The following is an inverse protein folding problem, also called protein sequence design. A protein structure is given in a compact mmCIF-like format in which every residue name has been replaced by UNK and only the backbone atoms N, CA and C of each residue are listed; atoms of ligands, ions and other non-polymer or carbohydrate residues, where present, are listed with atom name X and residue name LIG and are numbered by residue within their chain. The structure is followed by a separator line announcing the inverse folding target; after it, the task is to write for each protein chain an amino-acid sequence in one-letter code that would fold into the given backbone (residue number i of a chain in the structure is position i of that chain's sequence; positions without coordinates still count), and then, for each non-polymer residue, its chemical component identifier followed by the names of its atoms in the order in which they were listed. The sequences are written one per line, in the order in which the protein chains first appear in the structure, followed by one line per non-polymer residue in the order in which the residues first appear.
data_IF_995799386716
#
_entry.id   IF_995799386716
#
_cell.length_a   1.000
_cell.length_b   1.000
_cell.length_c   1.000
_cell.angle_alpha   90.00
_cell.angle_beta   90.00
_cell.angle_gamma   90.00
#
_symmetry.space_group_name_H-M   'P 1'
#
loop_
_entity.id
_entity.type
_entity.pdbx_description
1 polymer ?
#
# COMPACT_ATOMS: atom_id res chain seq x y z
N UNK A 1 1.26 -5.48 -8.70
CA UNK A 1 -0.18 -5.74 -8.49
C UNK A 1 0.09 -3.73 -7.70
N UNK A 2 1.01 -3.59 -7.57
CA UNK A 2 0.63 -1.77 -6.90
C UNK A 2 1.21 -1.85 -4.98
N UNK A 3 0.63 -3.00 -4.50
CA UNK A 3 0.68 -3.26 -3.00
C UNK A 3 2.06 -1.83 -2.34
N UNK A 4 1.68 -1.89 -1.53
CA UNK A 4 2.84 -0.66 -0.97
C UNK A 4 3.05 -1.25 0.48
N UNK A 5 4.11 -1.64 1.09
CA UNK A 5 4.40 -2.30 1.95
C UNK A 5 5.87 -0.92 2.84
N UNK A 6 5.69 -0.64 4.06
CA UNK A 6 6.41 -0.45 4.95
C UNK A 6 6.54 -1.81 6.06
N UNK A 7 7.82 -1.73 6.87
CA UNK A 7 8.38 -3.10 7.14
C UNK A 7 9.43 -2.22 8.38
N UNK A 8 9.05 -2.04 9.85
CA UNK A 8 9.68 -2.02 10.71
C UNK A 8 10.83 -3.67 11.22
N UNK A 9 12.18 -3.29 10.72
CA UNK A 9 12.92 -4.30 10.90
C UNK A 9 13.28 -3.95 12.89
N UNK A 10 13.04 -5.24 13.50
CA UNK A 10 14.01 -5.70 14.03
C UNK A 10 14.95 -6.17 14.21
N UNK A 11 15.99 -5.64 15.55
CA UNK A 11 17.63 -6.21 15.51
C UNK A 11 17.92 -7.61 15.31
N UNK A 12 18.50 -7.70 14.34
CA UNK A 12 19.82 -8.99 14.39
C UNK A 12 18.94 -10.15 14.08
N UNK A 13 18.41 -10.83 12.60
CA UNK A 13 18.50 -12.46 12.08
C UNK A 13 16.79 -12.89 12.71
N UNK A 14 15.67 -12.29 13.38
CA UNK A 14 14.54 -12.93 13.34
C UNK A 14 14.20 -13.54 11.98
N UNK A 15 13.81 -14.99 11.89
CA UNK A 15 13.63 -15.47 10.96
C UNK A 15 12.35 -15.88 10.86
N UNK A 16 11.06 -15.10 11.32
CA UNK A 16 10.23 -15.03 12.16
C UNK A 16 9.67 -14.02 10.66
N UNK A 17 7.91 -14.94 10.65
CA UNK A 17 7.11 -13.86 9.16
C UNK A 17 7.14 -12.54 10.01
N UNK A 18 6.75 -11.62 9.15
CA UNK A 18 6.24 -10.40 9.21
C UNK A 18 4.75 -10.35 9.96
N UNK A 19 4.86 -9.83 10.93
CA UNK A 19 3.55 -9.14 11.25
C UNK A 19 3.15 -7.94 10.76
N UNK A 20 1.97 -8.16 10.35
CA UNK A 20 1.41 -6.52 9.26
C UNK A 20 -0.10 -6.18 10.07
N UNK A 21 -0.33 -5.30 9.53
CA UNK A 21 -1.80 -4.56 10.07
C UNK A 21 -1.63 -3.46 8.63
N UNK A 22 -2.83 -2.86 8.60
CA UNK A 22 -3.04 -1.89 7.21
C UNK A 22 -4.42 -1.97 6.25
N UNK A 23 -4.35 -1.30 5.42
CA UNK A 23 -5.91 -1.47 5.01
C UNK A 23 -5.63 -1.03 3.54
N UNK A 24 -6.52 0.19 2.97
CA UNK A 24 -6.30 0.58 1.29
C UNK A 24 -6.21 1.98 1.46
N UNK A 25 -5.81 3.16 0.27
CA UNK A 25 -6.26 4.22 -0.33
C UNK A 25 -6.85 4.92 -1.10
N UNK A 26 -7.55 3.26 -1.85
CA UNK A 26 -8.52 3.63 -2.68
C UNK A 26 -9.35 4.12 -2.52
N UNK A 27 -10.55 4.79 -2.74
CA UNK A 27 -11.85 5.15 -2.26
C UNK A 27 -12.53 4.99 -3.45
N UNK A 28 -14.28 4.93 -2.79
CA UNK A 28 -15.43 5.14 -3.57
C UNK A 28 -15.35 6.76 -4.16
N UNK A 29 -16.05 7.20 -5.11
CA UNK A 29 -16.54 8.21 -5.39
C UNK A 29 -17.24 9.44 -4.38
N UNK A 30 -17.71 8.35 -3.59
CA UNK A 30 -18.94 9.03 -2.57
C UNK A 30 -18.50 8.55 -0.78
N UNK A 31 -17.04 8.10 -0.97
CA UNK A 31 -16.38 7.94 0.14
C UNK A 31 -16.35 8.59 0.92
N UNK A 32 -16.49 7.91 2.82
CA UNK A 32 -16.54 8.82 3.96
C UNK A 32 -14.53 9.51 4.22
N UNK A 33 -14.14 10.34 4.84
CA UNK A 33 -13.22 11.03 5.31
C UNK A 33 -12.21 9.21 5.99
N UNK A 34 -12.17 8.62 6.53
CA UNK A 34 -11.81 7.29 7.31
C UNK A 34 -11.97 6.19 6.65
N UNK A 35 -12.68 5.71 5.67
CA UNK A 35 -12.86 4.22 4.97
C UNK A 35 -11.13 4.33 4.44
N UNK A 36 -10.66 2.78 4.46
CA UNK A 36 -9.10 2.41 4.18
C UNK A 36 -8.47 3.36 4.74
N UNK A 37 -7.85 4.79 4.39
CA UNK A 37 -6.64 5.61 4.85
C UNK A 37 -7.07 5.47 6.63
N UNK A 38 -7.75 5.36 7.48
CA UNK A 38 -7.67 5.43 8.81
C UNK A 38 -6.81 4.23 9.63
N UNK A 39 -6.97 2.99 8.57
CA UNK A 39 -5.99 1.90 8.75
C UNK A 39 -4.83 1.79 8.58
N UNK A 40 -4.75 2.49 7.12
CA UNK A 40 -3.28 2.84 7.13
C UNK A 40 -2.33 3.64 7.90
N UNK A 41 -2.87 4.73 8.33
CA UNK A 41 -2.78 5.24 9.41
C UNK A 41 -2.42 5.45 10.60
N UNK A 42 -3.46 4.32 11.14
CA UNK A 42 -3.30 3.95 12.70
C UNK A 42 -1.86 3.24 12.18
N UNK A 43 -1.72 2.13 11.68
CA UNK A 43 -0.42 1.36 11.21
C UNK A 43 0.34 2.10 11.32
N UNK A 44 0.48 3.11 10.58
CA UNK A 44 1.88 4.04 10.76
C UNK A 44 2.02 4.73 11.88
N UNK A 45 0.94 4.93 12.82
CA UNK A 45 0.87 5.20 14.06
C UNK A 45 1.61 4.48 14.98
N UNK A 46 1.22 3.01 14.70
CA UNK A 46 1.38 2.24 15.77
C UNK A 46 2.93 2.08 15.97
N UNK A 47 3.39 1.93 14.62
CA UNK A 47 4.76 1.58 14.16
C UNK A 47 6.06 3.04 14.86
N UNK A 48 5.57 4.02 14.97
CA UNK A 48 6.11 5.28 15.51
C UNK A 48 6.24 4.95 16.53
N UNK A 49 4.69 4.85 17.13
CA UNK A 49 4.60 4.73 19.11
C UNK A 49 5.89 3.79 19.48
N UNK A 50 5.73 2.24 18.96
CA UNK A 50 6.32 1.57 19.27
C UNK A 50 8.11 1.56 19.28
N UNK A 51 8.56 2.80 18.21
CA UNK A 51 9.48 3.30 17.38
C UNK A 51 10.05 3.78 19.20
N UNK A 52 8.97 5.44 19.18
CA UNK A 52 9.40 6.09 20.30
C UNK A 52 9.89 5.49 21.76
N UNK A 53 8.84 4.46 21.85
CA UNK A 53 8.73 4.00 23.43
C UNK A 53 10.04 2.97 23.50
N UNK A 54 10.84 2.90 21.95
CA UNK A 54 11.87 1.48 22.55
C UNK A 54 11.97 0.12 22.89
N UNK A 55 10.31 0.10 21.84
CA UNK A 55 9.72 -1.11 22.31
C UNK A 55 10.35 -1.49 20.75
N UNK A 56 10.65 -3.40 21.19
CA UNK A 56 11.23 -4.37 20.76
C UNK A 56 10.26 -5.93 20.30
N UNK A 57 10.40 -6.14 19.06
CA UNK A 57 9.40 -7.30 18.90
C UNK A 57 10.55 -8.65 18.19
N UNK A 58 9.91 -10.12 18.69
CA UNK A 58 10.62 -11.00 18.72
C UNK A 58 10.80 -11.11 16.60
N UNK A 59 9.71 -10.37 16.20
CA UNK A 59 9.46 -10.57 14.49
C UNK A 59 9.46 -8.80 13.95
N UNK A 60 9.47 -9.30 12.31
CA UNK A 60 9.32 -7.61 11.70
C UNK A 60 7.87 -7.09 11.83
N UNK A 61 7.77 -5.72 11.84
CA UNK A 61 6.16 -5.33 12.06
C UNK A 61 6.17 -4.74 10.50
N UNK A 62 4.99 -5.00 10.04
CA UNK A 62 4.59 -3.88 8.64
C UNK A 62 3.47 -3.19 8.81
N UNK A 63 3.21 -2.30 7.55
CA UNK A 63 2.26 -1.34 6.93
C UNK A 63 1.66 -2.09 5.44
N UNK A 64 0.62 -2.33 5.39
CA UNK A 64 0.06 -2.65 3.79
C UNK A 64 -0.57 -1.55 3.62
N UNK A 65 -0.75 -1.37 2.39
CA UNK A 65 -1.50 -0.88 1.80
C UNK A 65 -2.16 -1.17 0.66
N UNK A 66 -3.31 -2.21 0.58
CA UNK A 66 -3.88 -2.85 -0.42
C UNK A 66 -4.64 -2.12 -1.94
N UNK A 67 -3.67 -2.61 -3.03
CA UNK A 67 -4.32 -1.67 -4.19
C UNK A 67 -5.98 -1.82 -4.50
N UNK A 68 -6.63 -1.15 -4.95
CA UNK A 68 -8.03 -1.82 -5.16
C UNK A 68 -9.01 -2.53 -4.82
N UNK A 69 -9.00 -2.01 -3.52
CA UNK A 69 -9.73 -2.49 -2.13
C UNK A 69 -11.34 -2.18 -2.56
N UNK A 70 -11.76 -1.03 -3.35
CA UNK A 70 -13.10 -0.98 -3.32
C UNK A 70 -13.12 -0.90 -4.67
N UNK A 71 -12.59 -1.58 -5.72
CA UNK A 71 -12.91 -1.79 -7.09
C UNK A 71 -13.92 -0.61 -7.88
N UNK A 72 -13.63 0.77 -7.86
CA UNK A 72 -14.28 1.86 -7.91
C UNK A 72 -13.87 2.33 -9.42
N UNK A 73 -12.44 2.00 -9.78
CA UNK A 73 -12.16 1.72 -11.20
C UNK A 73 -11.80 0.72 -12.21
N UNK A 74 -11.48 -0.36 -11.12
CA UNK A 74 -11.16 -1.13 -12.06
C UNK A 74 -12.46 -2.90 -10.89
N UNK A 75 -13.34 -2.93 -11.80
CA UNK A 75 -14.17 -3.81 -11.14
C UNK A 75 -14.05 -5.12 -10.51
N UNK A 76 -14.40 -5.09 -9.05
CA UNK A 76 -13.85 -6.29 -8.20
C UNK A 76 -13.76 -5.65 -6.65
N UNK A 77 -14.11 -6.06 -6.10
CA UNK A 77 -13.36 -5.53 -4.39
C UNK A 77 -12.20 -6.58 -3.81
N UNK A 78 -11.45 -5.77 -3.38
CA UNK A 78 -10.28 -6.70 -2.32
C UNK A 78 -8.93 -7.01 -3.62
N UNK A 79 -9.16 -6.49 -4.27
CA UNK A 79 -8.33 -7.60 -5.67
C UNK A 79 -7.37 -8.23 -5.50
N UNK A 80 -5.98 -6.92 -4.78
CA UNK A 80 -4.67 -6.74 -4.91
C UNK A 80 -4.39 -7.67 -3.41
N UNK A 81 -5.72 -7.97 -2.52
CA UNK A 81 -5.41 -8.82 -1.53
C UNK A 81 -5.71 -10.38 -1.81
N UNK A 82 -6.70 -10.16 -2.56
CA UNK A 82 -7.24 -11.75 -2.96
C UNK A 82 -6.28 -12.48 -3.91
N UNK A 83 -5.46 -11.48 -4.71
CA UNK A 83 -4.47 -12.20 -5.24
C UNK A 83 -3.12 -12.64 -4.91
N UNK A 84 -2.58 -11.67 -3.35
CA UNK A 84 -1.67 -12.10 -2.32
C UNK A 84 -2.02 -13.31 -1.58
N UNK A 85 -3.71 -13.61 -1.12
CA UNK A 85 -3.55 -14.63 -0.91
C UNK A 85 -4.02 -15.95 -1.16
N UNK A 86 -3.77 -15.55 -3.04
CA UNK A 86 -4.25 -17.09 -3.89
C UNK A 86 -4.90 -17.00 -4.69
N UNK A 87 -6.43 -16.56 -3.90
CA UNK A 87 -7.77 -16.78 -4.15
C UNK A 87 -8.13 -16.49 -5.48
N UNK A 88 -7.44 -15.50 -6.03
CA UNK A 88 -7.74 -15.40 -7.94
C UNK A 88 -6.48 -15.01 -8.56
N UNK A 89 -6.24 -15.62 -9.79
CA UNK A 89 -4.96 -15.54 -10.41
C UNK A 89 -4.40 -13.74 -10.60
N UNK A 90 -3.28 -13.94 -10.69
CA UNK A 90 -2.96 -12.37 -11.19
C UNK A 90 -3.35 -11.75 -11.92
N UNK A 91 -3.23 -12.95 -12.91
CA UNK A 91 -3.55 -12.68 -14.77
C UNK A 91 -5.10 -11.83 -14.62
N UNK A 92 -6.11 -12.57 -14.08
CA UNK A 92 -7.12 -11.96 -14.16
C UNK A 92 -7.64 -10.62 -13.25
N UNK A 93 -6.86 -10.16 -12.29
CA UNK A 93 -6.54 -9.23 -11.80
C UNK A 93 -6.23 -7.92 -12.55
N UNK A 94 -5.37 -8.44 -13.70
CA UNK A 94 -4.69 -7.34 -14.70
C UNK A 94 -5.54 -7.43 -16.29
N UNK A 95 -6.02 -7.71 -16.05
CA UNK A 95 -7.02 -8.24 -17.49
C UNK A 95 -8.51 -7.14 -16.63
N UNK A 96 -8.77 -6.46 -15.21
CA UNK A 96 -9.73 -5.82 -14.63
C UNK A 96 -9.71 -4.53 -15.97
N UNK A 97 -10.94 -3.87 -16.34
CA UNK A 97 -10.86 -2.79 -17.13
C UNK A 97 -11.33 -1.50 -16.77
N UNK A 98 -11.19 -0.63 -17.02
CA UNK A 98 -11.81 0.58 -16.50
C UNK A 98 -12.98 0.97 -16.87
N UNK A 99 -13.78 1.33 -15.62
CA UNK A 99 -15.14 1.03 -16.07
C UNK A 99 -16.07 2.76 -16.41
N UNK A 100 -15.01 3.27 -17.28
CA UNK A 100 -15.08 4.69 -17.92
C UNK A 100 -14.24 4.50 -19.49
N UNK A 101 -13.55 3.76 -19.41
CA UNK A 101 -12.75 3.35 -20.74
C UNK A 101 -12.05 1.91 -20.65
N UNK A 102 -13.12 0.55 -21.30
CA UNK A 102 -12.75 -0.75 -21.60
C UNK A 102 -11.69 -1.25 -21.98
N UNK A 103 -10.69 0.15 -23.01
CA UNK A 103 -9.67 -0.35 -23.69
C UNK A 103 -8.70 -0.02 -22.55
N UNK A 104 -8.47 0.60 -21.57
CA UNK A 104 -7.63 0.79 -20.62
C UNK A 104 -7.47 -0.31 -19.44
N UNK A 105 -6.88 -1.51 -19.27
CA UNK A 105 -6.48 -2.32 -17.98
C UNK A 105 -5.92 -2.32 -17.14
N UNK A 106 -5.93 -2.74 -15.88
CA UNK A 106 -4.73 -2.52 -14.83
C UNK A 106 -3.57 -2.56 -14.81
N UNK A 107 -2.93 -3.42 -15.78
CA UNK A 107 -1.50 -3.40 -16.60
C UNK A 107 -1.48 -2.20 -17.56
N UNK A 108 -2.13 -1.65 -18.42
CA UNK A 108 -2.14 -0.70 -18.85
C UNK A 108 -1.68 0.41 -18.62
N UNK A 109 -2.97 0.49 -17.23
CA UNK A 109 -2.50 1.77 -16.29
C UNK A 109 -1.44 1.69 -15.72
N UNK A 110 -0.85 0.95 -14.96
CA UNK A 110 0.13 1.08 -14.33
C UNK A 110 1.42 1.21 -14.91
N UNK A 111 1.68 0.95 -16.13
CA UNK A 111 2.73 1.15 -17.30
C UNK A 111 2.19 2.32 -17.80
N UNK A 112 1.50 2.94 -17.79
CA UNK A 112 1.50 4.80 -17.74
C UNK A 112 1.84 5.29 -16.59
N UNK A 113 1.32 4.60 -15.27
CA UNK A 113 1.60 6.16 -14.49
C UNK A 113 2.93 6.04 -13.69
N UNK A 114 3.67 4.38 -14.30
CA UNK A 114 4.68 4.22 -13.19
C UNK A 114 5.38 3.00 -14.83
N UNK A 115 5.91 4.14 -15.56
CA UNK A 115 6.79 3.18 -16.52
C UNK A 115 7.91 2.47 -16.66
N UNK A 116 8.46 2.61 -15.07
CA UNK A 116 9.58 2.04 -14.75
C UNK A 116 9.25 0.59 -13.90
N UNK A 117 8.37 0.52 -13.79
CA UNK A 117 7.95 -1.02 -12.71
C UNK A 117 7.18 -1.59 -13.78
N UNK A 118 8.11 -3.16 -13.53
CA UNK A 118 7.97 -4.39 -14.35
C UNK A 118 6.54 -5.17 -13.55
N UNK A 119 5.80 -5.38 -14.13
CA UNK A 119 4.04 -6.00 -13.51
C UNK A 119 4.57 -7.54 -12.64
N UNK A 120 5.36 -7.62 -13.10
CA UNK A 120 6.32 -9.70 -12.84
C UNK A 120 7.10 -9.69 -12.02
N UNK A 121 7.86 -8.70 -10.79
CA UNK A 121 8.71 -8.81 -10.19
C UNK A 121 7.33 -8.43 -9.00
N UNK A 122 7.04 -9.09 -8.37
CA UNK A 122 6.87 -8.86 -6.06
C UNK A 122 8.20 -7.95 -6.26
N UNK A 123 8.31 -6.74 -5.31
CA UNK A 123 9.39 -6.31 -5.18
C UNK A 123 9.30 -6.99 -3.80
N UNK A 124 10.51 -7.55 -3.07
CA UNK A 124 11.02 -7.46 -1.96
C UNK A 124 11.59 -6.34 -1.50
N UNK A 125 10.81 -5.05 -2.14
CA UNK A 125 11.72 -3.51 -1.66
C UNK A 125 10.82 -2.68 -1.63
N UNK A 126 11.49 -2.68 -0.01
CA UNK A 126 11.02 -1.12 0.81
C UNK A 126 10.51 0.11 -0.03
N UNK A 127 8.80 0.60 0.71
CA UNK A 127 8.13 1.55 -0.19
C UNK A 127 9.53 2.92 -0.52
N UNK A 128 9.91 3.16 -1.67
CA UNK A 128 9.65 4.60 -2.22
C UNK A 128 8.27 4.80 -3.06
N UNK A 129 7.00 4.99 -2.33
CA UNK A 129 5.88 5.73 -2.86
C UNK A 129 6.08 7.20 -1.78
N UNK A 130 6.64 8.09 -2.96
CA UNK A 130 6.52 9.52 -2.22
C UNK A 130 5.26 9.98 -2.30
N UNK A 131 4.31 9.78 -1.08
CA UNK A 131 2.81 10.48 -0.54
C UNK A 131 3.34 11.82 -0.41
N UNK A 132 3.16 12.75 -1.88
CA UNK A 132 3.05 14.54 -1.68
C UNK A 132 1.73 15.13 -1.64
N UNK A 133 1.35 14.81 0.05
CA UNK A 133 -0.28 15.54 0.06
C UNK A 133 0.91 17.41 0.62
N UNK A 134 -0.16 17.68 -0.52
CA UNK A 134 -0.07 19.19 -0.53
C UNK A 134 -1.35 19.55 0.58
N UNK A 135 -1.10 20.14 1.75
CA UNK A 135 -2.19 21.04 2.58
C UNK A 135 -2.29 22.28 1.85
N UNK A 136 -3.16 22.11 2.03
CA UNK A 136 -3.59 23.78 1.21
C UNK A 136 -3.86 24.68 2.53
N UNK A 137 -3.39 25.05 3.40
CA UNK A 137 -2.98 25.86 4.50
C UNK A 137 -1.55 25.95 5.40
N UNK A 138 -1.46 26.96 5.08
CA UNK A 138 0.32 27.72 5.35
C UNK A 138 0.77 26.67 6.49
N UNK A 139 1.94 25.93 6.18
CA UNK A 139 3.36 25.26 7.52
C UNK A 139 3.22 24.08 7.91
N UNK A 140 2.87 23.05 6.87
CA UNK A 140 3.06 21.81 7.74
C UNK A 140 4.78 21.21 7.17
N UNK A 141 5.65 21.13 8.46
CA UNK A 141 6.89 20.43 7.90
C UNK A 141 6.53 19.43 6.82
N UNK A 142 7.97 19.56 6.33
CA UNK A 142 8.00 18.33 5.39
C UNK A 142 8.56 17.36 6.15
N UNK A 143 7.45 16.03 6.14
CA UNK A 143 7.96 15.20 6.55
C UNK A 143 9.18 13.99 5.73
N UNK A 144 10.30 13.80 5.85
CA UNK A 144 11.22 13.40 5.02
C UNK A 144 11.32 11.89 5.52
N UNK A 145 10.65 11.01 4.90
CA UNK A 145 10.62 9.42 5.14
C UNK A 145 12.06 8.96 5.18
N UNK A 146 12.71 9.54 4.77
CA UNK A 146 14.20 9.04 4.43
C UNK A 146 14.58 8.55 5.86
N UNK A 147 14.70 8.78 6.95
CA UNK A 147 15.85 8.98 8.08
C UNK A 147 15.23 7.93 9.00
N UNK A 148 14.28 6.66 8.15
CA UNK A 148 14.20 5.65 8.71
C UNK A 148 14.91 4.62 8.53
N UNK A 149 16.29 4.52 7.94
CA UNK A 149 17.00 3.94 7.51
C UNK A 149 18.27 3.93 7.98
#
# INVERSE_FOLDING_TARGET
MGNIFARQRESLGSTLPMTAMGSHLDTQPQDGRYDGILGVVAGIEALRTMKENGYHCNFDIGVINWTNEEGARFPGTTVSSKVWAGEIPIQSAWDLRDVSNSSITVTGWTRLVDPGQRPDILPRLTARALLRLRSTSGEAPLINLFSLA
#
